data_IF_788293640370
#
_entry.id   IF_788293640370
#
_cell.length_a   1.000
_cell.length_b   1.000
_cell.length_c   1.000
_cell.angle_alpha   90.00
_cell.angle_beta   90.00
_cell.angle_gamma   90.00
#
_symmetry.space_group_name_H-M   'P 1'
#
loop_
_entity.id
_entity.type
_entity.pdbx_description
1 polymer ?
#
# COMPACT_ATOMS: atom_id res chain seq x y z
N UNK A 1 -4.71 7.34 -40.22
CA UNK A 1 -4.26 7.20 -38.44
C UNK A 1 -3.05 8.09 -37.92
N UNK A 2 -2.20 8.53 -39.07
CA UNK A 2 -1.30 9.31 -37.85
C UNK A 2 -2.13 10.67 -37.56
N UNK A 3 -2.87 11.43 -38.26
CA UNK A 3 -2.93 12.44 -38.10
C UNK A 3 -4.39 12.62 -36.80
N UNK A 4 -4.98 11.06 -36.45
CA UNK A 4 -6.08 11.18 -34.96
C UNK A 4 -5.20 10.86 -34.27
N UNK A 5 -4.00 10.46 -34.13
CA UNK A 5 -3.46 9.68 -32.98
C UNK A 5 -2.81 11.46 -32.50
N UNK A 6 -2.45 12.02 -33.63
CA UNK A 6 -2.16 13.36 -33.17
C UNK A 6 -2.94 14.59 -32.62
N UNK A 7 -4.37 14.56 -33.14
CA UNK A 7 -5.78 15.13 -32.49
C UNK A 7 -5.80 14.41 -31.14
N UNK A 8 -5.84 12.85 -30.96
CA UNK A 8 -6.31 12.52 -29.42
C UNK A 8 -5.25 13.20 -28.83
N UNK A 9 -3.61 12.97 -29.08
CA UNK A 9 -2.72 13.71 -28.27
C UNK A 9 -2.52 15.50 -27.66
N UNK A 10 -3.57 15.84 -28.97
CA UNK A 10 -4.08 17.78 -28.98
C UNK A 10 -4.55 17.91 -27.96
N UNK A 11 -5.96 16.52 -28.03
CA UNK A 11 -6.93 17.10 -27.23
C UNK A 11 -6.63 16.99 -25.57
N UNK A 12 -5.79 15.96 -25.34
CA UNK A 12 -5.12 15.78 -23.93
C UNK A 12 -4.39 17.00 -23.69
N UNK A 13 -4.06 17.58 -24.49
CA UNK A 13 -2.90 18.64 -23.81
C UNK A 13 -3.56 20.09 -23.78
N UNK A 14 -4.91 19.89 -24.06
CA UNK A 14 -5.95 20.99 -24.50
C UNK A 14 -6.62 21.33 -22.68
N UNK A 15 -6.57 20.46 -21.85
CA UNK A 15 -6.71 20.63 -20.33
C UNK A 15 -6.56 21.58 -19.65
N UNK A 16 -5.01 22.00 -19.84
CA UNK A 16 -4.24 22.65 -18.95
C UNK A 16 -5.19 23.72 -19.20
N UNK A 17 -5.95 24.20 -17.58
CA UNK A 17 -7.01 25.19 -17.48
C UNK A 17 -7.18 25.10 -15.73
N UNK A 18 -7.24 24.37 -15.03
CA UNK A 18 -7.41 24.19 -13.45
C UNK A 18 -6.34 23.64 -12.90
N UNK A 19 -5.63 25.12 -12.32
CA UNK A 19 -4.41 25.49 -11.12
C UNK A 19 -5.00 23.97 -9.93
N UNK A 20 -4.10 22.95 -10.07
CA UNK A 20 -4.11 21.93 -9.67
C UNK A 20 -3.17 21.99 -8.47
N UNK A 21 -3.48 21.83 -7.40
CA UNK A 21 -1.87 21.02 -6.19
C UNK A 21 -1.50 19.89 -6.02
N UNK A 22 -0.28 19.59 -7.09
CA UNK A 22 0.28 18.29 -6.80
C UNK A 22 1.19 18.09 -5.48
N UNK A 23 1.16 17.15 -4.97
CA UNK A 23 2.22 16.42 -4.08
C UNK A 23 3.05 15.00 -4.19
N UNK A 24 4.70 15.18 -4.37
CA UNK A 24 5.20 14.16 -4.06
C UNK A 24 6.03 14.32 -2.78
N UNK A 25 6.40 13.10 -2.68
CA UNK A 25 6.16 12.65 -1.39
C UNK A 25 7.28 11.57 -0.91
N UNK A 26 7.22 10.82 -0.15
CA UNK A 26 8.13 10.01 0.80
C UNK A 26 7.10 9.33 1.74
N UNK A 27 7.22 7.85 1.71
CA UNK A 27 6.61 6.88 3.15
C UNK A 27 7.63 6.08 3.29
N UNK A 28 7.95 6.48 4.79
CA UNK A 28 9.05 5.78 5.60
C UNK A 28 7.91 4.93 6.76
N UNK A 29 8.55 3.55 7.32
CA UNK A 29 7.66 3.32 7.99
C UNK A 29 8.24 1.64 8.40
N UNK A 30 7.14 0.79 8.67
CA UNK A 30 7.38 -0.58 8.80
C UNK A 30 6.08 -1.43 8.26
N UNK A 31 6.25 -2.31 8.25
CA UNK A 31 5.21 -3.30 7.69
C UNK A 31 5.06 -4.75 8.66
N UNK A 32 4.09 -5.52 8.90
CA UNK A 32 3.72 -6.69 9.03
C UNK A 32 3.06 -7.52 8.19
N UNK A 33 2.96 -8.38 8.78
CA UNK A 33 2.38 -9.61 7.85
C UNK A 33 1.13 -10.50 8.11
N UNK A 34 0.01 -10.71 8.14
CA UNK A 34 -1.33 -11.57 8.23
C UNK A 34 -1.85 -12.62 7.20
N UNK A 35 -1.50 -13.97 7.62
CA UNK A 35 -2.01 -14.63 6.91
C UNK A 35 -1.82 -16.46 7.38
N UNK A 36 -1.62 -17.58 7.14
CA UNK A 36 -1.31 -18.35 7.28
C UNK A 36 -0.02 -18.81 8.22
N UNK A 37 0.67 -17.62 8.20
CA UNK A 37 2.39 -17.93 9.02
C UNK A 37 2.17 -16.87 9.55
N UNK A 38 2.87 -17.02 10.80
CA UNK A 38 3.09 -15.95 12.10
C UNK A 38 2.22 -15.57 12.66
N UNK A 39 2.26 -15.11 13.67
CA UNK A 39 1.19 -13.83 14.13
C UNK A 39 -0.11 -13.35 13.60
N UNK A 40 -1.10 -13.07 14.17
CA UNK A 40 -1.94 -12.13 13.98
C UNK A 40 -2.03 -11.18 14.40
N UNK A 41 -1.70 -10.32 14.91
CA UNK A 41 -1.25 -9.31 15.12
C UNK A 41 -1.65 -8.12 13.94
N UNK A 42 -2.95 -7.19 14.03
CA UNK A 42 -3.27 -6.15 12.76
C UNK A 42 -2.15 -5.20 12.86
N UNK A 43 -1.58 -4.50 14.05
CA UNK A 43 -0.65 -3.27 14.08
C UNK A 43 0.54 -3.73 14.86
N UNK A 44 1.62 -4.70 14.00
CA UNK A 44 3.06 -5.12 14.68
C UNK A 44 4.19 -4.82 13.82
N UNK A 45 4.24 -3.63 13.49
CA UNK A 45 4.99 -3.48 11.84
C UNK A 45 6.70 -4.54 13.15
N UNK A 46 7.13 -5.36 12.28
CA UNK A 46 8.90 -6.04 12.37
C UNK A 46 9.85 -5.96 10.87
N UNK A 47 8.99 -5.13 9.92
CA UNK A 47 10.26 -5.49 8.70
C UNK A 47 10.31 -3.65 8.72
N UNK A 48 10.69 -3.49 7.23
CA UNK A 48 10.79 -2.13 6.87
C UNK A 48 10.09 -2.08 5.57
N UNK A 49 9.52 -0.61 5.91
CA UNK A 49 8.75 -0.31 4.37
C UNK A 49 8.78 1.23 3.83
N UNK A 50 9.86 1.54 2.53
CA UNK A 50 9.68 2.79 2.52
C UNK A 50 9.16 2.74 1.19
N UNK A 51 8.73 4.35 0.40
CA UNK A 51 7.65 4.15 -1.05
C UNK A 51 7.68 5.68 -1.19
N UNK A 52 7.52 5.95 -2.79
CA UNK A 52 7.30 7.07 -2.93
C UNK A 52 6.11 7.38 -3.37
N UNK A 53 5.21 8.48 -3.34
CA UNK A 53 3.44 8.58 -3.80
C UNK A 53 3.46 10.00 -4.23
N UNK A 54 2.29 10.07 -5.17
CA UNK A 54 2.38 11.54 -5.96
C UNK A 54 0.61 11.88 -5.87
N UNK A 55 0.08 12.90 -5.15
CA UNK A 55 -1.18 12.94 -4.80
C UNK A 55 -1.46 14.52 -5.75
N UNK A 56 -2.81 14.12 -6.03
CA UNK A 56 -3.13 14.97 -6.71
C UNK A 56 -4.61 15.61 -6.29
N UNK A 57 -4.58 16.89 -5.48
CA UNK A 57 -5.60 17.34 -4.95
C UNK A 57 -6.69 18.13 -5.55
N UNK A 58 -7.69 17.33 -5.61
CA UNK A 58 -8.95 18.03 -6.85
C UNK A 58 -9.71 18.76 -5.58
N UNK A 59 -9.59 18.79 -4.89
CA UNK A 59 -10.27 19.50 -3.61
C UNK A 59 -9.70 19.40 -2.41
N UNK A 60 -10.06 20.69 -1.64
CA UNK A 60 -9.74 20.34 -0.05
C UNK A 60 -9.82 19.33 0.85
N UNK A 61 -11.06 18.37 0.50
CA UNK A 61 -11.22 17.54 1.11
C UNK A 61 -11.11 16.05 0.31
N UNK A 62 -10.83 16.00 -1.32
CA UNK A 62 -10.75 14.98 -2.34
C UNK A 62 -9.34 15.28 -2.65
N UNK A 63 -7.78 13.99 -2.85
CA UNK A 63 -7.18 14.00 -3.64
C UNK A 63 -6.98 12.34 -3.57
N UNK A 64 -6.55 12.64 -5.68
CA UNK A 64 -6.80 11.09 -6.21
C UNK A 64 -4.77 10.77 -5.59
N UNK A 65 -4.54 9.19 -5.17
CA UNK A 65 -2.91 9.24 -4.61
C UNK A 65 -2.95 7.77 -5.60
N UNK A 66 -1.14 8.37 -6.05
CA UNK A 66 -0.62 6.97 -6.08
C UNK A 66 0.42 6.68 -6.14
N UNK A 67 0.99 5.49 -5.11
CA UNK A 67 1.97 5.02 -4.81
C UNK A 67 2.85 3.76 -4.73
N UNK A 68 3.61 3.73 -4.52
CA UNK A 68 4.95 2.70 -5.00
C UNK A 68 5.47 2.59 -3.74
N UNK A 69 5.61 1.65 -3.24
CA UNK A 69 6.28 1.23 -1.64
C UNK A 69 6.73 -0.34 -2.15
N UNK A 70 8.49 -0.30 -2.04
CA UNK A 70 8.83 -1.58 -1.50
C UNK A 70 9.00 -1.91 0.00
N UNK A 71 8.83 -3.43 0.58
CA UNK A 71 8.89 -3.39 1.78
C UNK A 71 9.42 -4.98 1.70
N UNK A 72 9.89 -5.35 3.05
CA UNK A 72 10.15 -6.60 3.61
C UNK A 72 8.97 -7.49 3.97
N UNK A 73 8.95 -8.16 4.37
CA UNK A 73 8.01 -8.87 4.78
C UNK A 73 8.25 -10.07 5.93
N UNK A 74 8.34 -10.28 7.02
CA UNK A 74 8.64 -11.72 8.36
C UNK A 74 7.42 -11.82 8.84
N UNK A 75 7.57 -12.93 8.74
CA UNK A 75 6.42 -13.62 9.65
C UNK A 75 7.05 -14.97 10.45
N UNK A 76 6.77 -15.18 11.33
CA UNK A 76 7.24 -15.74 12.71
C UNK A 76 6.50 -16.58 13.20
N UNK A 77 6.09 -18.31 13.29
CA UNK A 77 5.03 -18.83 14.12
C UNK A 77 5.53 -19.18 15.18
N UNK A 78 6.68 -18.92 15.63
CA UNK A 78 6.81 -18.82 17.45
C UNK A 78 6.72 -17.14 17.96
N UNK A 79 6.35 -16.79 17.18
CA UNK A 79 5.18 -15.57 17.72
C UNK A 79 4.09 -15.14 17.97
N UNK A 80 3.36 -16.29 17.13
CA UNK A 80 1.77 -16.58 17.07
C UNK A 80 1.20 -16.88 18.51
N UNK A 81 0.00 -16.81 18.87
CA UNK A 81 -0.85 -17.21 19.90
C UNK A 81 -1.28 -18.66 19.95
N UNK A 82 -1.36 -19.22 18.56
CA UNK A 82 -2.09 -20.51 18.13
C UNK A 82 -0.75 -21.58 18.61
N UNK A 83 -1.20 -22.43 19.52
CA UNK A 83 0.08 -23.78 19.93
C UNK A 83 0.38 -24.13 18.37
N UNK A 84 -0.48 -24.77 18.08
CA UNK A 84 -0.53 -25.25 16.39
C UNK A 84 0.90 -24.81 15.38
N UNK A 85 0.60 -23.31 15.51
CA UNK A 85 1.49 -22.66 14.91
C UNK A 85 2.96 -22.78 15.64
N UNK A 86 3.25 -22.74 16.25
CA UNK A 86 3.90 -22.26 17.64
C UNK A 86 4.93 -23.80 17.36
N UNK A 87 4.41 -25.05 17.28
CA UNK A 87 4.61 -26.47 17.54
C UNK A 87 5.03 -26.83 15.67
N UNK A 88 4.51 -26.10 14.39
CA UNK A 88 4.80 -26.30 13.33
C UNK A 88 5.68 -25.37 13.02
N UNK A 89 6.15 -23.98 13.73
CA UNK A 89 7.56 -23.51 13.68
C UNK A 89 7.90 -22.77 12.19
N UNK A 90 6.77 -22.33 11.36
CA UNK A 90 7.13 -22.13 10.13
C UNK A 90 7.64 -20.29 10.36
N UNK A 91 8.47 -19.85 9.49
CA UNK A 91 9.44 -18.53 9.09
C UNK A 91 9.40 -18.50 7.65
N UNK A 92 9.18 -17.00 7.40
CA UNK A 92 10.03 -16.71 6.36
C UNK A 92 10.17 -15.35 6.33
N UNK A 93 11.00 -14.76 5.64
CA UNK A 93 11.47 -13.69 5.24
C UNK A 93 11.57 -13.25 3.39
N UNK A 94 10.57 -12.33 3.28
CA UNK A 94 10.25 -11.93 1.87
C UNK A 94 10.17 -10.60 1.49
N UNK A 95 10.15 -10.35 -0.01
CA UNK A 95 9.92 -8.81 0.20
C UNK A 95 8.71 -8.57 -0.67
N UNK A 96 8.25 -7.47 -1.08
CA UNK A 96 7.08 -7.09 -1.33
C UNK A 96 7.31 -5.70 -2.72
N UNK A 97 6.89 -5.57 -3.45
CA UNK A 97 6.95 -4.46 -4.47
C UNK A 97 5.41 -3.97 -4.53
N UNK A 98 4.85 -2.88 -3.62
CA UNK A 98 3.17 -2.57 -4.23
C UNK A 98 3.07 -1.55 -4.93
N UNK A 99 2.07 -1.60 -5.45
CA UNK A 99 1.72 -0.10 -6.80
C UNK A 99 0.47 -0.22 -6.12
N UNK A 100 -0.34 1.27 -5.34
CA UNK A 100 -1.49 1.51 -5.61
C UNK A 100 -1.98 2.63 -5.92
N UNK A 101 -3.25 2.85 -6.14
CA UNK A 101 -4.23 4.03 -6.59
C UNK A 101 -5.25 4.50 -6.15
N UNK A 102 -5.85 5.26 -6.05
CA UNK A 102 -6.85 5.55 -5.23
C UNK A 102 -7.17 7.02 -4.63
N UNK A 103 -8.13 6.95 -4.25
CA UNK A 103 -8.41 8.31 -3.52
C UNK A 103 -8.47 8.38 -1.99
N UNK A 104 -7.86 10.00 -1.50
CA UNK A 104 -7.86 10.11 -0.18
C UNK A 104 -9.04 10.61 -0.14
N UNK A 105 -9.81 10.66 1.06
CA UNK A 105 -10.42 11.83 1.55
C UNK A 105 -10.29 12.25 2.96
N UNK A 106 -10.34 13.25 2.73
CA UNK A 106 -10.07 14.26 4.42
C UNK A 106 -10.99 14.72 4.71
N UNK A 107 -11.23 14.45 6.27
CA UNK A 107 -12.56 15.09 6.99
C UNK A 107 -12.98 16.13 7.12
N UNK A 108 -11.69 17.01 7.21
CA UNK A 108 -11.41 18.23 7.67
C UNK A 108 -10.95 18.98 6.67
N UNK A 109 -11.93 20.14 5.98
CA UNK A 109 -11.43 21.24 4.95
C UNK A 109 -9.59 21.31 5.16
N UNK A 110 -8.45 21.06 4.44
CA UNK A 110 -7.21 21.09 4.04
C UNK A 110 -6.90 21.83 3.14
N UNK A 111 -6.95 23.01 3.14
CA UNK A 111 -6.17 24.15 2.46
C UNK A 111 -5.03 24.10 3.12
N UNK A 112 -3.88 24.12 1.62
CA UNK A 112 -2.43 24.34 1.75
C UNK A 112 -2.10 25.99 1.85
N UNK A 113 -2.91 26.82 1.60
CA UNK A 113 -3.38 27.67 0.80
C UNK A 113 -3.40 28.82 2.09
N UNK A 114 -4.44 28.20 3.06
CA UNK A 114 -4.74 29.59 4.39
C UNK A 114 -3.61 29.06 5.43
N UNK A 115 -3.28 30.37 5.77
CA UNK A 115 -1.37 30.59 7.04
C UNK A 115 -1.89 29.48 7.99
N UNK A 116 -1.24 29.07 9.09
CA UNK A 116 -1.51 28.31 10.44
C UNK A 116 -1.59 26.56 10.37
N UNK A 117 -1.16 26.28 10.94
CA UNK A 117 -0.98 24.56 11.11
C UNK A 117 -2.70 24.31 11.10
N UNK A 118 -2.75 23.05 10.24
CA UNK A 118 -3.83 22.58 10.38
C UNK A 118 -3.37 20.75 10.40
N UNK A 119 -4.46 20.60 11.02
CA UNK A 119 -4.54 18.84 11.20
C UNK A 119 -5.77 18.50 10.81
N UNK A 120 -5.52 17.18 10.00
CA UNK A 120 -6.82 16.67 9.22
C UNK A 120 -6.93 15.42 9.36
N UNK A 121 -7.23 14.68 9.87
CA UNK A 121 -7.56 12.87 9.75
C UNK A 121 -8.52 12.80 8.39
N UNK A 122 -7.56 11.34 6.91
CA UNK A 122 -8.14 11.34 6.37
C UNK A 122 -8.34 9.54 6.57
N UNK A 123 -9.09 8.92 5.17
CA UNK A 123 -9.23 7.78 4.64
C UNK A 123 -8.73 7.91 3.41
N UNK A 124 -8.00 6.49 2.82
CA UNK A 124 -7.26 6.33 1.44
C UNK A 124 -7.96 5.22 1.41
N UNK A 125 -8.54 4.78 0.19
CA UNK A 125 -8.71 3.66 -0.60
C UNK A 125 -8.60 3.47 -2.57
N UNK A 126 -8.85 1.94 -2.76
CA UNK A 126 -8.59 2.49 -3.89
C UNK A 126 -8.63 0.38 -4.18
N UNK A 127 -7.54 0.35 -5.18
CA UNK A 127 -7.08 -0.78 -6.04
C UNK A 127 -5.59 -1.05 -5.48
N UNK A 128 -4.74 -2.16 -5.41
CA UNK A 128 -3.37 -2.31 -4.76
C UNK A 128 -2.76 -3.65 -6.09
N UNK A 129 -1.56 -3.36 -6.19
CA UNK A 129 -1.02 -4.72 -6.86
C UNK A 129 0.14 -5.13 -5.98
N UNK A 130 0.80 -5.97 -5.46
CA UNK A 130 1.46 -6.48 -5.36
C UNK A 130 2.48 -7.70 -5.83
N UNK A 131 3.81 -7.35 -6.23
CA UNK A 131 4.70 -8.64 -6.40
C UNK A 131 5.00 -9.17 -5.33
N UNK A 132 5.28 -10.05 -5.09
CA UNK A 132 6.30 -11.13 -4.45
C UNK A 132 6.82 -12.11 -4.91
N UNK A 133 8.35 -12.77 -4.81
CA UNK A 133 8.57 -14.32 -4.95
C UNK A 133 7.37 -15.39 -4.26
N UNK A 134 7.57 -16.58 -5.04
CA UNK A 134 6.69 -17.95 -5.06
C UNK A 134 8.07 -18.28 -4.00
N UNK A 135 7.35 -19.36 -2.95
CA UNK A 135 8.16 -20.17 -2.16
C UNK A 135 6.91 -21.24 -1.41
N UNK A 136 7.32 -22.36 -0.99
CA UNK A 136 6.47 -23.42 -0.08
C UNK A 136 7.32 -23.59 1.03
N UNK A 137 6.64 -24.73 1.80
CA UNK A 137 7.37 -25.21 3.07
C UNK A 137 7.51 -26.95 2.81
N UNK A 138 8.66 -27.44 2.93
CA UNK A 138 8.95 -28.81 2.82
C UNK A 138 8.24 -29.34 3.28
N UNK A 139 8.03 -31.04 3.37
CA UNK A 139 7.69 -31.80 4.66
C UNK A 139 8.33 -31.60 6.17
N UNK A 140 9.64 -31.10 5.60
CA UNK A 140 10.87 -31.24 6.93
C UNK A 140 10.65 -29.81 7.60
N UNK A 141 10.07 -28.90 7.09
CA UNK A 141 9.39 -27.16 7.73
C UNK A 141 10.36 -26.17 6.79
N UNK A 142 11.17 -26.68 5.72
CA UNK A 142 12.09 -25.66 4.86
C UNK A 142 11.45 -24.74 3.89
N UNK A 143 11.88 -23.56 3.82
CA UNK A 143 11.52 -22.88 2.98
C UNK A 143 12.52 -22.93 1.95
N UNK A 144 11.41 -23.40 0.72
CA UNK A 144 12.03 -23.44 -0.44
C UNK A 144 11.49 -22.46 -1.48
N UNK A 145 12.35 -21.91 -2.41
CA UNK A 145 12.00 -21.00 -3.56
C UNK A 145 11.95 -21.72 -4.90
N UNK A 146 10.34 -21.30 -5.20
CA UNK A 146 10.04 -21.97 -6.18
C UNK A 146 10.64 -21.02 -7.72
N UNK A 147 11.38 -19.68 -7.46
CA UNK A 147 12.23 -18.86 -8.45
C UNK A 147 11.17 -18.14 -9.73
N UNK A 148 9.98 -18.26 -8.93
CA UNK A 148 9.16 -17.50 -9.77
C UNK A 148 8.69 -16.11 -9.11
N UNK A 149 8.04 -14.87 -9.70
CA UNK A 149 7.02 -14.28 -8.72
C UNK A 149 5.63 -14.03 -8.94
N UNK A 150 4.51 -13.76 -8.39
CA UNK A 150 3.26 -13.70 -8.73
C UNK A 150 2.90 -12.25 -8.45
N UNK A 151 1.68 -11.98 -8.91
CA UNK A 151 1.05 -10.41 -8.39
C UNK A 151 -0.21 -10.46 -7.86
N UNK A 152 -0.26 -10.41 -6.30
CA UNK A 152 -0.90 -10.08 -5.61
C UNK A 152 -2.19 -8.91 -5.59
N UNK A 153 -3.49 -9.55 -6.04
CA UNK A 153 -4.04 -7.59 -6.34
C UNK A 153 -5.01 -7.83 -4.74
N UNK A 154 -5.44 -6.57 -4.64
CA UNK A 154 -6.57 -5.86 -3.37
C UNK A 154 -7.00 -5.02 -3.38
N UNK A 155 -6.90 -4.47 -2.31
CA UNK A 155 -7.51 -3.56 -1.86
C UNK A 155 -7.07 -2.37 -0.42
N UNK A 156 -6.47 -1.86 -0.41
CA UNK A 156 -5.43 -0.62 0.55
C UNK A 156 -6.64 0.13 1.29
N UNK A 157 -6.97 -0.56 2.66
CA UNK A 157 -7.27 0.74 3.53
C UNK A 157 -7.37 1.12 4.73
N UNK A 158 -6.60 2.72 4.05
CA UNK A 158 -5.70 3.46 5.23
C UNK A 158 -6.53 4.48 5.97
N UNK A 159 -6.13 4.68 7.30
CA UNK A 159 -6.12 5.69 8.12
C UNK A 159 -4.90 6.68 8.62
N UNK A 160 -5.44 7.43 8.59
CA UNK A 160 -4.31 8.12 8.85
C UNK A 160 -4.02 9.80 9.10
N UNK A 161 -3.91 10.65 9.46
CA UNK A 161 -3.56 12.17 10.35
C UNK A 161 -2.44 13.05 9.06
N UNK A 162 -2.73 14.27 8.60
CA UNK A 162 -1.80 14.73 8.07
C UNK A 162 -2.04 16.20 8.81
N UNK A 163 -0.79 16.92 8.91
CA UNK A 163 -0.79 18.01 8.94
C UNK A 163 0.75 18.66 8.13
N UNK A 164 0.20 20.33 7.84
CA UNK A 164 1.46 20.45 7.22
C UNK A 164 1.86 21.26 7.87
N UNK A 165 3.37 21.62 8.07
CA UNK A 165 4.70 21.41 8.50
C UNK A 165 4.95 23.47 8.36
N UNK A 166 4.79 23.54 7.37
CA UNK A 166 4.72 24.66 5.88
C UNK A 166 4.25 24.92 5.10
N UNK A 167 3.91 25.70 4.66
CA UNK A 167 3.15 26.26 3.35
C UNK A 167 3.29 25.13 2.00
N UNK A 168 4.36 24.40 2.10
CA UNK A 168 4.48 23.45 1.21
C UNK A 168 5.12 22.56 1.55
N UNK A 169 5.22 21.83 2.69
CA UNK A 169 5.49 20.47 3.55
C UNK A 169 4.09 20.21 4.26
N UNK A 170 3.84 18.90 4.21
CA UNK A 170 2.81 18.60 4.83
C UNK A 170 3.44 16.94 5.23
N UNK A 171 3.13 16.64 6.44
CA UNK A 171 3.76 15.63 7.72
C UNK A 171 2.35 14.61 7.19
N UNK A 172 2.51 13.55 7.70
CA UNK A 172 1.40 12.99 7.78
C UNK A 172 1.55 11.38 8.37
N UNK A 173 1.12 10.99 9.22
CA UNK A 173 1.23 9.41 9.61
C UNK A 173 -0.14 8.62 9.58
N UNK A 174 0.37 7.34 9.12
CA UNK A 174 -0.50 6.75 8.52
C UNK A 174 -0.84 4.82 8.88
N UNK A 175 -2.06 4.41 9.11
CA UNK A 175 -1.66 2.81 9.07
C UNK A 175 -2.61 2.46 8.05
N UNK A 176 -2.28 1.54 7.47
CA UNK A 176 -3.13 0.91 6.35
C UNK A 176 -2.96 -0.11 6.12
N UNK A 177 -3.75 -1.12 6.06
CA UNK A 177 -4.18 -2.50 5.94
C UNK A 177 -4.71 -2.67 4.53
N UNK A 178 -4.39 -3.77 3.98
CA UNK A 178 -3.98 -4.75 2.30
C UNK A 178 -5.12 -5.90 2.07
N UNK A 179 -6.13 -5.76 2.20
CA UNK A 179 -6.65 -7.12 1.93
C UNK A 179 -6.41 -7.56 0.74
N UNK A 180 -5.73 -8.63 0.31
CA UNK A 180 -5.09 -9.27 -0.62
C UNK A 180 -6.59 -10.48 -0.84
N UNK A 181 -6.42 -10.55 -2.92
CA UNK A 181 -7.44 -11.56 -3.22
C UNK A 181 -6.75 -12.99 -3.53
N UNK A 182 -5.24 -13.10 -2.76
CA UNK A 182 -3.98 -14.20 -3.13
C UNK A 182 -4.15 -14.77 -1.73
N UNK A 183 -3.57 -16.09 -1.29
CA UNK A 183 -3.37 -17.18 -0.05
C UNK A 183 -1.73 -17.47 -0.49
N UNK A 184 -0.89 -16.68 -1.72
CA UNK A 184 -0.07 -17.37 -1.82
C UNK A 184 1.13 -16.36 -1.18
N UNK A 185 1.21 -15.62 -1.19
CA UNK A 185 1.91 -14.07 -0.16
C UNK A 185 2.88 -15.35 1.16
N UNK A 186 2.52 -16.07 1.40
CA UNK A 186 2.99 -16.63 2.83
C UNK A 186 3.26 -17.96 2.62
N UNK A 187 3.23 -18.60 1.43
CA UNK A 187 4.11 -19.74 0.89
C UNK A 187 2.97 -20.96 1.19
N UNK A 188 1.88 -20.58 1.43
CA UNK A 188 0.61 -21.71 2.18
C UNK A 188 0.34 -22.45 0.74
N UNK A 189 0.07 -21.56 0.07
CA UNK A 189 -0.08 -21.89 -1.55
C UNK A 189 0.39 -21.93 -2.73
N UNK A 190 1.46 -23.11 -3.07
CA UNK A 190 2.23 -22.93 -3.79
C UNK A 190 2.04 -22.71 -5.39
N UNK A 191 2.76 -21.47 -6.23
CA UNK A 191 2.48 -21.33 -7.37
C UNK A 191 2.47 -22.64 -8.06
N UNK A 192 2.99 -23.18 -8.21
CA UNK A 192 3.29 -24.57 -8.85
C UNK A 192 2.01 -25.93 -8.65
N UNK A 193 1.59 -26.14 -9.71
CA UNK A 193 -0.05 -26.80 -9.67
C UNK A 193 0.62 -28.36 -9.05
N UNK A 194 2.04 -28.84 -9.41
CA UNK A 194 2.58 -30.25 -8.93
C UNK A 194 2.81 -29.81 -7.95
N UNK A 195 2.73 -28.99 -7.09
CA UNK A 195 3.03 -28.96 -5.29
C UNK A 195 1.93 -28.85 -4.34
N UNK A 196 0.86 -29.16 -5.67
CA UNK A 196 -0.85 -28.82 -4.85
C UNK A 196 -0.96 -29.38 -3.54
N UNK A 197 0.24 -30.61 -3.31
CA UNK A 197 -0.18 -31.70 -2.00
C UNK A 197 0.26 -31.18 -0.75
N UNK A 198 1.32 -29.92 -0.90
CA UNK A 198 2.07 -29.46 0.05
C UNK A 198 1.26 -28.43 0.74
N UNK A 199 0.10 -27.61 0.22
CA UNK A 199 -0.79 -26.77 0.41
C UNK A 199 -0.85 -26.35 2.08
N UNK A 200 -1.29 -25.57 2.90
CA UNK A 200 -1.30 -25.60 4.17
C UNK A 200 -2.15 -24.66 4.40
N UNK A 201 -2.66 -24.32 5.75
CA UNK A 201 -3.66 -23.51 6.62
C UNK A 201 -4.96 -23.25 6.03
N UNK A 202 -5.58 -22.18 5.81
CA UNK A 202 -7.14 -21.49 6.00
C UNK A 202 -7.34 -21.50 4.11
N UNK A 203 -6.91 -22.25 3.04
CA UNK A 203 -7.72 -21.67 1.79
C UNK A 203 -8.68 -20.94 1.69
N UNK A 204 -9.24 -20.48 2.90
CA UNK A 204 -10.84 -19.92 2.47
C UNK A 204 -10.30 -18.20 2.93
N UNK A 205 -9.06 -18.03 3.55
CA UNK A 205 -8.48 -17.02 4.58
C UNK A 205 -7.27 -16.21 3.44
N UNK A 206 -7.79 -15.11 2.82
CA UNK A 206 -7.01 -14.02 2.18
C UNK A 206 -5.62 -13.83 2.73
N UNK A 207 -4.45 -13.59 2.59
CA UNK A 207 -3.30 -12.76 2.84
C UNK A 207 -3.62 -11.14 3.47
N UNK A 208 -3.38 -10.61 4.41
CA UNK A 208 -2.78 -9.38 4.60
C UNK A 208 -1.51 -9.29 5.09
N UNK A 209 -1.37 -7.66 4.49
CA UNK A 209 -0.20 -6.90 4.89
C UNK A 209 -0.94 -5.22 5.77
N UNK A 210 0.23 -5.01 6.34
CA UNK A 210 -0.22 -4.14 7.21
C UNK A 210 1.02 -2.77 6.93
N UNK A 211 1.26 -1.43 6.78
CA UNK A 211 2.02 -0.51 6.52
C UNK A 211 1.93 0.40 7.54
N UNK A 212 2.62 0.76 8.94
CA UNK A 212 2.70 2.01 9.45
C UNK A 212 3.32 2.68 9.64
N UNK A 213 3.37 3.60 9.32
CA UNK A 213 4.44 5.05 8.78
C UNK A 213 4.09 6.54 8.62
N UNK A 214 5.02 7.29 8.64
CA UNK A 214 4.78 8.36 7.90
C UNK A 214 5.00 8.87 6.70
N UNK A 215 4.53 10.09 6.27
CA UNK A 215 4.41 10.17 4.93
C UNK A 215 5.13 11.94 5.27
N UNK A 216 5.87 12.19 4.38
CA UNK A 216 6.49 13.51 4.20
C UNK A 216 5.98 14.08 2.64
N UNK A 217 5.22 14.88 2.48
CA UNK A 217 4.62 15.49 0.76
C UNK A 217 5.80 16.93 0.51
N UNK A 218 5.78 17.39 -0.72
CA UNK A 218 6.06 18.37 -0.99
C UNK A 218 4.75 18.96 -1.53
N UNK A 219 4.28 19.65 -1.70
CA UNK A 219 3.27 20.52 -2.97
C UNK A 219 3.48 21.74 -3.62
N UNK A 220 3.45 21.32 -4.91
CA UNK A 220 3.36 22.11 -5.85
C UNK A 220 2.36 22.88 -6.55
N UNK A 221 2.16 23.49 -7.17
CA UNK A 221 1.44 24.01 -8.32
C UNK A 221 0.40 25.57 -8.09
N UNK A 222 -0.01 25.79 -8.97
CA UNK A 222 -0.46 27.48 -8.77
C UNK A 222 -1.84 27.16 -7.83
N UNK A 223 -2.20 28.71 -7.17
CA UNK A 223 -3.22 28.25 -6.29
C UNK A 223 -4.44 27.75 -7.06
N UNK A 224 -5.70 26.70 -6.92
CA UNK A 224 -6.92 26.57 -7.37
C UNK A 224 -7.21 27.42 -7.06
N UNK A 225 -8.46 28.24 -8.14
CA UNK A 225 -9.51 28.44 -7.88
C UNK A 225 -11.06 27.62 -7.01
N UNK A 226 -10.71 27.05 -6.02
CA UNK A 226 -12.35 26.70 -5.49
C UNK A 226 -13.81 27.22 -5.66
N UNK A 227 -14.27 27.00 -7.11
CA UNK A 227 -15.35 27.58 -7.13
C UNK A 227 -16.26 26.86 -6.12
N UNK A 228 -16.89 27.96 -5.17
CA UNK A 228 -18.07 27.34 -4.07
C UNK A 228 -19.46 27.07 -5.26
N UNK A 229 -19.75 25.70 -5.31
CA UNK A 229 -20.82 25.60 -5.63
C UNK A 229 -21.46 25.45 -4.84
#
# INVERSE_FOLDING_TARGET
MRYIIICLFSVFFLQVGHSQIYEVGVFAGGSNFIGDVGATNYISPNASALGLMLKWNRSPRHSWRVSVIYSDLVAKDGKSDDPRRIQRGYSFDSNLLEISAGMEFTFVEFDLHTSGMKFAPYLYSGITTARHPNFYFSPAGELISENTHSWAYGIPMVVGVKSNITNHLVLGFEIGARYTFSDEIDGSVPDNEGLADLSFGNINSNDWYVFTGFTLTYTFGQRPCYCNF
#
